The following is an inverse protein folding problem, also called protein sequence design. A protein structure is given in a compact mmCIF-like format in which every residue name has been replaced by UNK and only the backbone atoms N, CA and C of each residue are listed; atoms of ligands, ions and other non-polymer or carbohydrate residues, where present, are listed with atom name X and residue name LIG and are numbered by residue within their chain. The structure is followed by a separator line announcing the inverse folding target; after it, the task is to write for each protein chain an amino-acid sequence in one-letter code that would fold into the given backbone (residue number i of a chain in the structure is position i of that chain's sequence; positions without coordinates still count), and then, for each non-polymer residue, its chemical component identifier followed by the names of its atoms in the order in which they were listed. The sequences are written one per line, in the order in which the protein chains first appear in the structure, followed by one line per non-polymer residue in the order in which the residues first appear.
data_IF_532630630394
#
_entry.id   IF_532630630394
#
_cell.length_a   1.000
_cell.length_b   1.000
_cell.length_c   1.000
_cell.angle_alpha   90.00
_cell.angle_beta   90.00
_cell.angle_gamma   90.00
#
_symmetry.space_group_name_H-M   'P 1'
#
loop_
_entity.id
_entity.type
_entity.pdbx_description
1 polymer ?
#
# COMPACT_ATOMS: atom_id res chain seq x y z
N UNK A 1 0.61 2.89 -15.48
CA UNK A 1 2.19 3.42 -15.11
C UNK A 1 3.19 2.76 -15.68
N UNK A 2 4.14 3.63 -15.72
CA UNK A 2 5.28 3.30 -16.00
C UNK A 2 6.32 3.48 -15.02
N UNK A 3 6.97 2.08 -14.35
CA UNK A 3 7.87 2.04 -13.39
C UNK A 3 9.34 2.71 -13.66
N UNK A 4 10.16 3.78 -13.17
CA UNK A 4 11.07 4.18 -13.42
C UNK A 4 12.32 4.30 -12.18
N UNK A 5 13.19 3.12 -12.44
CA UNK A 5 14.67 3.21 -11.48
C UNK A 5 15.15 4.66 -11.54
N UNK A 6 14.93 5.29 -9.96
CA UNK A 6 15.95 6.50 -10.18
C UNK A 6 16.89 6.00 -10.08
N UNK A 7 18.06 5.93 -10.99
CA UNK A 7 19.38 6.07 -11.10
C UNK A 7 20.13 7.16 -10.15
N UNK A 8 21.30 6.98 -9.21
CA UNK A 8 21.97 7.83 -8.48
C UNK A 8 22.35 8.54 -9.28
N UNK A 9 22.91 8.76 -10.42
CA UNK A 9 23.80 9.93 -11.12
C UNK A 9 22.67 10.70 -12.24
N UNK A 10 21.49 10.47 -12.90
CA UNK A 10 20.74 11.84 -13.31
C UNK A 10 18.75 11.52 -13.14
N UNK A 11 19.12 11.86 -11.85
CA UNK A 11 17.44 12.15 -10.71
C UNK A 11 17.03 13.57 -11.34
N UNK A 12 17.59 14.30 -11.86
CA UNK A 12 16.99 15.83 -12.88
C UNK A 12 16.42 15.24 -13.97
N UNK A 13 17.09 14.52 -15.05
CA UNK A 13 16.40 13.92 -16.21
C UNK A 13 15.11 13.03 -15.94
N UNK A 14 15.34 12.28 -14.86
CA UNK A 14 13.85 10.97 -14.49
C UNK A 14 12.24 12.21 -13.65
N UNK A 15 12.88 13.42 -13.02
CA UNK A 15 12.14 14.34 -12.47
C UNK A 15 11.70 15.33 -13.67
N UNK A 16 12.55 15.20 -14.96
CA UNK A 16 11.78 16.50 -15.81
C UNK A 16 10.90 15.36 -16.80
N UNK A 17 11.23 13.80 -17.04
CA UNK A 17 10.43 13.00 -17.80
C UNK A 17 9.10 12.47 -17.05
N UNK A 18 8.97 13.05 -15.53
CA UNK A 18 8.20 13.33 -14.83
C UNK A 18 7.26 13.91 -15.05
N UNK A 19 7.69 15.70 -15.16
CA UNK A 19 6.92 16.27 -15.05
C UNK A 19 6.18 16.54 -16.59
N UNK A 20 7.08 16.37 -17.76
CA UNK A 20 6.40 16.18 -19.48
C UNK A 20 5.25 15.08 -19.34
N UNK A 21 5.16 13.86 -18.36
CA UNK A 21 4.37 12.73 -18.83
C UNK A 21 3.31 12.60 -17.35
N UNK A 22 3.40 13.85 -17.19
CA UNK A 22 1.80 14.40 -15.89
C UNK A 22 1.62 13.30 -14.96
N UNK A 23 2.55 12.46 -14.36
CA UNK A 23 2.48 11.70 -13.00
C UNK A 23 2.09 10.27 -13.86
N UNK A 24 2.14 9.97 -14.64
CA UNK A 24 2.42 8.71 -15.19
C UNK A 24 3.16 7.79 -15.05
N UNK A 25 4.40 8.67 -14.78
CA UNK A 25 5.70 7.71 -13.96
C UNK A 25 5.48 7.88 -12.67
N UNK A 26 5.97 6.67 -12.44
CA UNK A 26 5.94 6.40 -10.91
C UNK A 26 7.58 6.36 -10.24
N UNK A 27 8.00 7.58 -9.56
CA UNK A 27 9.45 7.22 -9.30
C UNK A 27 9.84 6.08 -8.17
N UNK A 28 11.03 5.78 -8.20
CA UNK A 28 11.37 5.21 -7.14
C UNK A 28 12.91 5.41 -6.78
N UNK A 29 13.07 4.68 -5.24
CA UNK A 29 13.30 5.79 -4.09
C UNK A 29 13.48 3.87 -3.35
N UNK A 30 14.25 3.41 -3.84
CA UNK A 30 13.86 1.51 -3.32
C UNK A 30 15.56 1.80 -2.60
N UNK A 31 15.44 1.37 -1.40
CA UNK A 31 16.79 1.59 -0.33
C UNK A 31 16.78 0.04 0.45
N UNK A 32 15.86 -1.37 0.26
CA UNK A 32 16.02 -2.10 0.81
C UNK A 32 15.98 -2.30 2.37
N UNK A 33 16.99 -1.39 2.62
CA UNK A 33 17.32 -1.24 4.05
C UNK A 33 17.98 0.50 3.95
N UNK A 34 17.95 0.63 5.43
CA UNK A 34 19.14 2.42 5.24
C UNK A 34 20.14 2.25 6.45
N UNK A 35 20.54 1.05 7.23
CA UNK A 35 21.26 0.58 7.93
C UNK A 35 22.09 0.38 7.15
N UNK A 36 23.22 1.13 7.59
CA UNK A 36 24.86 1.05 7.47
C UNK A 36 25.73 -0.11 7.66
N UNK A 37 25.26 -1.17 8.64
CA UNK A 37 25.50 -2.39 8.67
C UNK A 37 25.27 -3.14 7.87
N UNK A 38 23.64 -3.28 7.49
CA UNK A 38 22.64 -4.37 6.68
C UNK A 38 23.71 -3.58 5.40
N UNK A 39 23.21 -2.76 4.84
CA UNK A 39 23.80 -2.40 3.70
C UNK A 39 25.49 -2.66 3.04
N UNK A 40 26.39 -2.83 4.00
CA UNK A 40 27.19 -2.83 3.83
C UNK A 40 28.03 -4.38 3.71
N UNK A 41 26.72 -5.85 4.43
CA UNK A 41 26.80 -6.53 4.45
C UNK A 41 26.27 -7.25 3.26
N UNK A 42 25.09 -6.59 2.79
CA UNK A 42 24.66 -6.74 1.23
C UNK A 42 25.40 -6.04 0.24
N UNK A 43 26.45 -5.45 0.15
CA UNK A 43 27.86 -4.60 -0.86
C UNK A 43 26.86 -3.69 -1.69
N UNK A 44 26.04 -2.81 -0.77
CA UNK A 44 25.12 -2.05 -1.34
C UNK A 44 25.76 -0.42 -0.89
N UNK A 45 25.13 0.26 -1.59
CA UNK A 45 24.89 2.01 -1.02
C UNK A 45 24.07 2.40 -1.92
N UNK A 46 23.09 3.01 -0.95
CA UNK A 46 22.03 3.52 -1.17
C UNK A 46 21.72 5.42 -1.13
N UNK A 47 20.94 6.06 -1.42
CA UNK A 47 20.63 7.52 -1.09
C UNK A 47 20.78 8.10 0.26
N UNK A 48 21.00 8.84 0.48
CA UNK A 48 20.84 8.89 2.06
C UNK A 48 19.14 9.36 2.47
N UNK A 49 18.82 9.73 3.76
CA UNK A 49 17.74 10.21 4.37
C UNK A 49 16.96 11.09 3.93
N UNK A 50 18.39 12.04 3.70
CA UNK A 50 18.19 13.73 3.47
C UNK A 50 17.73 13.30 1.54
N UNK A 51 18.06 12.81 0.77
CA UNK A 51 18.70 12.76 -0.27
C UNK A 51 16.49 12.07 -0.92
N UNK A 52 16.45 10.84 0.16
CA UNK A 52 14.92 10.19 0.18
C UNK A 52 13.65 11.57 0.32
N UNK A 53 14.32 12.51 1.01
CA UNK A 53 13.63 13.67 1.73
C UNK A 53 13.55 14.61 0.26
N UNK A 54 14.15 15.14 -0.11
CA UNK A 54 14.29 15.72 -1.77
C UNK A 54 13.71 14.90 -2.98
N UNK A 55 14.04 13.93 -3.12
CA UNK A 55 13.50 13.07 -4.15
C UNK A 55 11.51 12.40 -4.00
N UNK A 56 11.16 12.46 -2.64
CA UNK A 56 9.89 12.81 -2.15
C UNK A 56 8.94 13.96 -2.46
N UNK A 57 10.11 15.17 -1.91
CA UNK A 57 9.38 16.36 -1.88
C UNK A 57 9.31 16.66 -3.39
N UNK A 58 10.50 16.88 -4.33
CA UNK A 58 10.55 17.23 -5.45
C UNK A 58 9.45 16.35 -6.51
N UNK A 59 9.23 15.13 -6.30
CA UNK A 59 8.46 14.11 -7.23
C UNK A 59 6.76 14.84 -6.66
N UNK A 60 6.34 14.71 -5.39
CA UNK A 60 5.14 15.54 -5.25
C UNK A 60 5.17 16.71 -5.90
N UNK A 61 5.90 17.85 -6.18
CA UNK A 61 5.84 19.20 -6.61
C UNK A 61 5.15 19.11 -8.10
N UNK A 62 5.96 18.10 -9.18
CA UNK A 62 5.74 17.85 -10.30
C UNK A 62 4.15 16.42 -10.22
N UNK A 63 3.77 16.39 -9.39
CA UNK A 63 2.69 15.80 -9.15
C UNK A 63 3.03 13.90 -9.59
N UNK A 64 4.07 13.57 -9.25
CA UNK A 64 4.52 12.13 -9.60
C UNK A 64 4.66 11.09 -8.52
N UNK A 65 4.00 10.41 -8.27
CA UNK A 65 3.74 9.03 -7.31
C UNK A 65 5.26 8.63 -6.85
N UNK A 66 5.01 8.03 -6.07
CA UNK A 66 6.80 7.73 -5.42
C UNK A 66 6.79 6.26 -4.59
N UNK A 67 7.77 5.55 -5.15
CA UNK A 67 7.65 4.18 -4.02
C UNK A 67 8.75 4.16 -3.64
N UNK A 68 9.16 2.63 -2.51
CA UNK A 68 10.29 2.94 -1.87
C UNK A 68 9.97 1.16 -1.85
N UNK A 69 10.79 0.56 -1.70
CA UNK A 69 10.63 -1.30 -1.70
C UNK A 69 11.71 -1.24 -0.43
N UNK A 70 11.51 -2.05 0.43
CA UNK A 70 12.16 -2.34 1.96
C UNK A 70 12.16 -3.59 1.84
N UNK A 71 13.53 -4.69 2.12
CA UNK A 71 13.63 -6.12 2.20
C UNK A 71 13.95 -6.34 3.85
N UNK A 72 13.44 -7.54 4.32
CA UNK A 72 12.72 -7.87 5.84
C UNK A 72 13.80 -9.19 5.69
N UNK A 73 15.02 -9.11 6.61
CA UNK A 73 15.59 -10.45 6.62
C UNK A 73 16.85 -10.02 6.37
N UNK A 74 17.15 -9.30 5.87
CA UNK A 74 18.64 -9.09 5.21
C UNK A 74 19.87 -9.55 6.23
N UNK A 75 20.97 -9.91 6.22
CA UNK A 75 22.12 -9.90 6.59
C UNK A 75 22.66 -9.16 8.21
N UNK A 76 22.18 -9.23 8.88
CA UNK A 76 22.41 -7.95 10.12
C UNK A 76 21.51 -7.16 10.77
N UNK A 77 19.81 -7.71 9.61
CA UNK A 77 18.82 -6.89 9.94
C UNK A 77 18.59 -6.83 11.47
N UNK A 78 17.71 -6.18 12.15
CA UNK A 78 17.33 -6.67 13.78
C UNK A 78 15.47 -5.94 13.19
N UNK A 79 14.48 -6.14 14.17
CA UNK A 79 13.46 -5.59 14.53
C UNK A 79 13.53 -4.18 14.73
N UNK A 80 14.54 -3.27 15.24
CA UNK A 80 14.61 -2.23 15.30
C UNK A 80 15.00 -1.62 14.20
N UNK A 81 15.99 -2.09 13.61
CA UNK A 81 16.83 -1.50 12.27
C UNK A 81 15.48 -1.67 11.43
N UNK A 82 14.79 -2.73 11.00
CA UNK A 82 13.55 -2.85 10.29
C UNK A 82 12.58 -1.50 10.03
N UNK A 83 12.45 -1.26 11.67
CA UNK A 83 11.46 -0.42 12.08
C UNK A 83 11.55 0.82 11.87
N UNK A 84 13.17 1.12 11.83
CA UNK A 84 13.87 2.17 12.10
C UNK A 84 13.59 2.90 10.30
N UNK A 85 14.04 1.66 9.51
CA UNK A 85 14.12 1.55 7.78
C UNK A 85 12.48 2.47 7.67
N UNK A 86 11.60 1.54 8.05
CA UNK A 86 10.02 1.84 7.65
C UNK A 86 9.79 3.17 7.88
N UNK A 87 10.06 3.68 9.28
CA UNK A 87 9.68 4.94 9.87
C UNK A 87 10.51 5.81 8.93
N UNK A 88 11.71 5.61 8.60
CA UNK A 88 12.49 6.53 7.57
C UNK A 88 11.64 6.93 6.58
N UNK A 89 11.38 6.40 5.64
CA UNK A 89 10.74 5.98 4.05
C UNK A 89 9.27 6.76 4.46
N UNK A 90 8.57 6.51 5.37
CA UNK A 90 7.62 7.17 5.62
C UNK A 90 7.30 9.03 6.01
N UNK A 91 8.15 8.82 6.91
CA UNK A 91 8.40 10.49 7.28
C UNK A 91 8.69 10.59 5.96
N UNK A 92 9.73 10.58 5.06
CA UNK A 92 10.09 11.15 4.09
C UNK A 92 9.00 11.32 2.79
N UNK A 93 8.02 10.85 3.32
CA UNK A 93 6.58 11.10 2.35
C UNK A 93 6.45 10.55 1.08
N UNK A 94 7.13 9.04 0.96
CA UNK A 94 6.67 8.18 0.11
C UNK A 94 5.43 7.60 -0.17
N UNK A 95 4.86 7.89 -1.37
CA UNK A 95 3.44 7.52 -1.58
C UNK A 95 2.95 6.24 -1.17
N UNK A 96 3.77 5.24 -1.59
CA UNK A 96 3.53 3.89 -1.46
C UNK A 96 4.81 3.32 -1.32
N UNK A 97 5.03 2.29 -0.14
CA UNK A 97 6.18 1.55 0.21
C UNK A 97 5.72 -0.34 0.19
N UNK A 98 6.83 -0.53 -0.83
CA UNK A 98 6.30 -2.50 -0.91
C UNK A 98 7.47 -2.92 0.07
N UNK A 99 7.07 -3.76 0.75
CA UNK A 99 7.71 -4.83 1.85
C UNK A 99 7.65 -6.02 1.54
N UNK A 100 9.37 -6.62 1.06
CA UNK A 100 9.46 -8.07 0.67
C UNK A 100 10.15 -8.54 1.73
N UNK A 101 9.89 -9.58 1.36
CA UNK A 101 10.73 -10.85 2.52
C UNK A 101 12.13 -11.19 1.46
N UNK A 102 12.89 -11.49 2.15
CA UNK A 102 13.99 -11.80 1.74
C UNK A 102 14.58 -13.25 1.19
N UNK A 103 14.28 -13.31 -0.30
CA UNK A 103 14.72 -14.39 -1.16
C UNK A 103 15.81 -14.65 -1.77
N UNK A 104 16.06 -15.98 -1.57
CA UNK A 104 17.43 -16.43 -1.47
C UNK A 104 17.46 -16.80 -2.94
N UNK A 105 17.61 -15.95 -3.86
CA UNK A 105 18.03 -16.67 -5.34
C UNK A 105 19.09 -17.38 -5.82
N UNK A 106 18.81 -18.72 -6.42
CA UNK A 106 19.42 -19.15 -6.68
C UNK A 106 20.61 -18.71 -7.77
N UNK A 107 21.89 -18.71 -7.42
CA UNK A 107 23.42 -17.94 -8.17
C UNK A 107 23.31 -16.84 -7.78
N UNK A 108 22.66 -16.54 -6.61
CA UNK A 108 22.93 -14.94 -5.60
C UNK A 108 24.08 -15.39 -4.84
N UNK A 109 24.63 -14.29 -4.54
CA UNK A 109 26.10 -14.24 -3.07
C UNK A 109 25.05 -14.73 -1.95
N UNK A 110 23.77 -14.28 -1.64
CA UNK A 110 23.06 -14.16 -1.07
C UNK A 110 22.40 -15.18 -0.34
N UNK A 111 22.86 -16.64 -1.67
CA UNK A 111 21.90 -18.00 -1.59
C UNK A 111 23.45 -18.94 -1.64
N UNK A 112 24.16 -18.44 -1.37
CA UNK A 112 25.88 -19.32 -0.90
C UNK A 112 26.08 -19.89 0.57
N UNK A 113 26.29 -21.04 0.28
CA UNK A 113 26.18 -22.10 1.39
C UNK A 113 26.97 -21.39 2.86
N UNK A 114 28.01 -20.62 2.11
CA UNK A 114 29.22 -19.86 3.23
C UNK A 114 28.20 -18.33 3.80
N UNK A 115 27.41 -17.38 3.23
CA UNK A 115 26.41 -16.74 3.63
C UNK A 115 25.73 -16.64 4.18
N UNK A 116 24.71 -17.98 4.20
CA UNK A 116 23.61 -18.65 4.37
C UNK A 116 24.35 -19.33 6.30
N UNK A 117 25.66 -19.98 6.48
CA UNK A 117 26.32 -20.46 6.99
C UNK A 117 27.02 -19.50 8.14
N UNK A 118 27.46 -18.03 7.62
CA UNK A 118 27.96 -16.87 8.28
C UNK A 118 26.97 -16.27 8.62
N UNK A 119 25.75 -15.88 8.84
CA UNK A 119 24.63 -15.37 8.97
C UNK A 119 23.55 -15.95 9.89
N UNK A 120 23.73 -17.12 9.91
CA UNK A 120 22.91 -18.19 10.58
C UNK A 120 21.77 -18.53 10.01
N UNK A 121 21.10 -17.91 8.59
CA UNK A 121 19.99 -17.60 8.06
C UNK A 121 19.09 -19.10 8.26
N UNK A 122 18.13 -18.94 9.13
CA UNK A 122 16.80 -19.78 8.40
C UNK A 122 16.28 -19.88 7.50
N UNK A 123 16.21 -20.88 6.71
CA UNK A 123 15.48 -21.05 5.65
C UNK A 123 14.20 -21.70 5.77
N UNK A 124 13.12 -21.11 4.85
CA UNK A 124 11.61 -21.56 4.92
C UNK A 124 11.40 -21.95 3.12
N UNK A 125 10.24 -23.07 3.33
CA UNK A 125 9.59 -22.59 1.76
C UNK A 125 8.53 -22.34 1.35
N UNK A 126 7.85 -21.68 -0.27
CA UNK A 126 6.53 -21.70 0.07
C UNK A 126 6.35 -21.94 -1.93
N UNK A 127 5.49 -21.91 -2.10
CA UNK A 127 5.21 -21.50 -3.60
C UNK A 127 5.17 -20.49 -3.93
N UNK A 128 6.32 -19.95 -4.94
CA UNK A 128 6.27 -18.43 -5.76
C UNK A 128 4.65 -17.96 -5.79
N UNK A 129 3.51 -17.00 -4.99
CA UNK A 129 2.76 -16.53 -5.75
C UNK A 129 2.64 -16.26 -7.29
N UNK A 130 1.17 -16.82 -7.98
CA UNK A 130 1.15 -16.90 -9.68
C UNK A 130 2.18 -17.50 -10.90
N UNK A 131 2.87 -18.03 -9.91
CA UNK A 131 4.02 -18.89 -11.20
C UNK A 131 3.70 -20.52 -10.36
N UNK A 132 2.82 -20.73 -10.96
CA UNK A 132 1.74 -22.11 -11.11
C UNK A 132 1.15 -22.35 -11.91
N UNK A 133 0.80 -23.60 -12.39
CA UNK A 133 0.14 -23.84 -13.78
C UNK A 133 -0.15 -25.28 -14.26
N UNK A 134 -0.66 -26.00 -15.00
CA UNK A 134 -0.89 -26.47 -16.21
C UNK A 134 -0.42 -26.25 -17.59
N UNK A 135 0.96 -26.88 -18.14
CA UNK A 135 1.28 -26.69 -19.70
C UNK A 135 0.95 -27.80 -20.17
N UNK A 136 1.05 -27.56 -21.51
CA UNK A 136 1.38 -28.45 -22.64
C UNK A 136 2.07 -28.95 -23.05
N UNK A 137 2.98 -29.79 -23.14
CA UNK A 137 3.94 -29.90 -23.30
C UNK A 137 4.67 -31.42 -24.23
N UNK A 138 4.76 -30.96 -25.68
CA UNK A 138 5.06 -32.00 -26.61
C UNK A 138 3.75 -33.26 -26.31
N UNK A 139 2.55 -32.06 -26.18
CA UNK A 139 1.14 -33.23 -26.32
C UNK A 139 1.18 -33.72 -24.67
N UNK A 140 2.12 -34.03 -23.61
CA UNK A 140 1.69 -33.92 -22.17
C UNK A 140 1.37 -32.91 -21.18
N UNK A 141 0.10 -33.12 -20.47
CA UNK A 141 0.42 -31.84 -19.16
C UNK A 141 1.14 -32.00 -18.25
N UNK A 142 2.01 -31.24 -18.21
CA UNK A 142 2.83 -30.74 -16.89
C UNK A 142 2.36 -30.21 -15.76
N UNK A 143 2.34 -30.38 -14.61
CA UNK A 143 2.45 -29.21 -13.69
C UNK A 143 3.45 -28.91 -13.24
N UNK A 144 3.49 -27.57 -13.07
CA UNK A 144 4.87 -27.03 -12.39
C UNK A 144 4.21 -26.11 -11.44
N UNK A 145 4.92 -25.53 -10.72
CA UNK A 145 5.23 -24.51 -9.74
C UNK A 145 6.77 -24.19 -9.36
N UNK A 146 6.42 -22.85 -9.10
CA UNK A 146 8.14 -22.53 -9.24
C UNK A 146 8.07 -21.92 -7.24
N UNK A 147 9.28 -22.54 -6.60
CA UNK A 147 9.03 -22.77 -4.71
C UNK A 147 10.23 -21.59 -5.03
N UNK A 148 9.91 -20.92 -3.71
CA UNK A 148 11.19 -19.69 -3.41
C UNK A 148 11.52 -20.28 -2.15
N UNK A 149 12.69 -19.99 -1.93
CA UNK A 149 13.18 -20.09 -0.48
C UNK A 149 13.66 -18.24 0.02
N UNK A 150 12.90 -18.41 1.78
CA UNK A 150 12.69 -17.23 1.91
C UNK A 150 13.56 -17.51 3.16
N UNK A 151 14.62 -16.27 3.87
CA UNK A 151 15.08 -16.21 5.24
C UNK A 151 14.09 -15.65 5.95
N UNK A 152 14.24 -16.64 7.17
CA UNK A 152 13.17 -16.13 8.08
C UNK A 152 13.64 -15.64 9.29
N UNK A 153 14.88 -15.62 9.27
CA UNK A 153 15.61 -15.75 10.83
C UNK A 153 16.82 -15.73 10.44
N UNK A 154 17.82 -14.90 11.27
CA UNK A 154 19.07 -14.77 11.27
C UNK A 154 19.65 -14.47 12.77
N UNK A 155 20.73 -14.36 12.54
CA UNK A 155 21.94 -14.73 13.97
C UNK A 155 21.62 -12.87 14.42
N UNK A 156 20.78 -12.03 13.93
CA UNK A 156 19.92 -10.89 14.61
C UNK A 156 18.80 -10.66 14.75
N UNK A 157 18.16 -11.25 13.79
CA UNK A 157 16.37 -11.50 13.89
C UNK A 157 15.71 -12.49 14.41
N UNK A 158 15.21 -12.79 14.99
CA UNK A 158 14.01 -14.43 14.99
C UNK A 158 13.37 -14.19 14.34
N UNK A 159 12.93 -15.63 14.46
CA UNK A 159 11.48 -15.69 13.72
C UNK A 159 10.19 -15.21 14.68
N UNK A 160 10.22 -14.58 15.70
CA UNK A 160 9.09 -14.23 16.14
C UNK A 160 9.35 -12.40 15.88
N UNK A 161 10.66 -12.02 15.83
CA UNK A 161 10.64 -10.32 15.25
C UNK A 161 10.00 -10.58 13.68
N UNK A 162 10.46 -11.31 13.14
CA UNK A 162 9.88 -11.62 11.21
C UNK A 162 8.35 -11.71 11.71
N UNK A 163 7.69 -11.96 12.25
CA UNK A 163 6.22 -12.05 12.39
C UNK A 163 6.00 -10.67 13.00
N UNK A 164 6.44 -10.12 13.73
CA UNK A 164 6.05 -8.80 13.99
C UNK A 164 6.69 -7.77 13.02
N UNK A 165 7.49 -8.10 12.18
CA UNK A 165 7.52 -7.20 11.34
C UNK A 165 7.03 -7.42 9.92
N UNK A 166 6.01 -8.66 10.33
CA UNK A 166 4.83 -8.89 8.82
C UNK A 166 3.78 -8.31 9.69
N UNK A 167 3.69 -8.08 10.41
CA UNK A 167 2.49 -7.07 11.08
C UNK A 167 2.83 -5.81 11.09
N UNK A 168 3.85 -5.15 10.82
CA UNK A 168 3.89 -4.15 10.32
C UNK A 168 3.76 -3.48 9.23
N UNK A 169 4.15 -4.58 8.41
CA UNK A 169 3.83 -4.45 6.90
C UNK A 169 2.09 -4.84 6.55
N UNK A 170 1.90 -5.23 7.32
CA UNK A 170 0.26 -5.60 7.01
C UNK A 170 -0.70 -4.38 7.19
N UNK A 171 -0.35 -3.48 8.25
CA UNK A 171 -0.58 -2.01 8.92
C UNK A 171 0.13 -1.39 7.44
N UNK A 172 0.89 -1.05 7.26
CA UNK A 172 1.53 0.12 6.53
C UNK A 172 0.95 -0.28 5.06
N UNK A 173 0.26 -1.36 4.77
CA UNK A 173 -0.38 -1.58 3.25
C UNK A 173 -1.53 -0.97 3.80
N UNK A 174 -2.39 -1.21 4.66
CA UNK A 174 -3.52 -0.77 4.79
C UNK A 174 -3.92 0.60 5.19
N UNK A 175 -3.18 0.93 6.25
CA UNK A 175 -3.17 2.28 6.43
C UNK A 175 -2.67 3.19 6.03
N UNK A 176 -1.33 3.02 5.25
CA UNK A 176 -0.61 4.20 4.35
C UNK A 176 -0.67 4.13 2.95
N UNK A 177 -0.67 2.95 2.72
CA UNK A 177 -0.38 2.96 1.01
C UNK A 177 -2.17 3.14 0.19
N UNK A 178 -1.64 3.80 -0.36
CA UNK A 178 -2.70 4.03 -1.87
C UNK A 178 -3.90 4.92 -1.46
N UNK A 179 -3.23 5.36 -0.14
CA UNK A 179 -3.77 6.80 0.51
C UNK A 179 -5.36 6.79 0.67
N UNK A 180 -5.73 5.42 1.26
CA UNK A 180 -7.24 5.28 1.41
C UNK A 180 -7.67 6.01 3.02
N UNK A 181 -6.74 6.34 3.75
CA UNK A 181 -7.13 7.39 4.57
C UNK A 181 -6.00 8.26 4.26
N UNK A 182 -5.65 9.20 2.97
CA UNK A 182 -5.10 10.23 3.19
C UNK A 182 -4.49 11.46 3.66
N UNK A 183 -5.75 11.78 4.05
CA UNK A 183 -6.14 13.21 4.61
C UNK A 183 -5.02 13.05 6.50
N UNK A 184 -5.23 11.74 6.57
CA UNK A 184 -4.65 12.06 7.83
C UNK A 184 -3.29 11.77 7.86
N UNK A 185 -2.34 11.02 7.19
CA UNK A 185 -0.98 11.47 6.89
C UNK A 185 -0.64 13.17 6.69
N UNK A 186 -1.62 13.49 6.10
CA UNK A 186 -1.64 15.11 5.45
C UNK A 186 -1.79 16.01 6.64
N UNK A 187 -2.60 15.50 7.39
CA UNK A 187 -2.83 16.25 8.45
C UNK A 187 -1.54 16.17 9.74
N UNK A 188 -1.00 15.55 10.09
CA UNK A 188 0.02 14.84 10.86
C UNK A 188 0.74 15.87 10.86
N UNK A 189 1.30 15.97 9.21
CA UNK A 189 2.67 16.65 8.88
C UNK A 189 2.37 18.33 9.18
N UNK A 190 0.51 18.53 8.41
CA UNK A 190 0.75 20.04 9.04
C UNK A 190 0.79 19.72 10.05
N UNK A 191 0.31 19.31 10.93
CA UNK A 191 0.45 19.59 12.59
C UNK A 191 2.01 18.99 13.37
N UNK A 192 3.07 18.94 12.19
CA UNK A 192 4.62 18.42 12.79
C UNK A 192 4.91 17.08 13.58
N UNK A 193 3.66 16.30 13.55
CA UNK A 193 3.42 15.22 13.84
C UNK A 193 4.30 14.04 12.88
N UNK A 194 5.47 13.37 13.29
CA UNK A 194 5.42 11.94 12.34
C UNK A 194 4.58 11.21 12.22
N UNK A 195 4.40 10.96 10.92
CA UNK A 195 3.29 9.72 10.36
C UNK A 195 4.02 8.31 10.97
N UNK A 196 5.02 7.79 11.09
CA UNK A 196 5.20 6.78 11.74
C UNK A 196 4.86 6.45 13.19
N UNK A 197 4.40 7.69 13.57
CA UNK A 197 4.26 7.54 15.02
C UNK A 197 2.91 7.01 15.29
N UNK A 198 2.05 7.39 14.03
CA UNK A 198 0.39 7.09 13.97
C UNK A 198 0.46 5.64 13.56
N UNK A 199 1.21 5.11 12.13
CA UNK A 199 1.36 3.60 12.49
C UNK A 199 1.65 2.70 13.88
N UNK A 200 2.70 3.33 14.49
CA UNK A 200 2.74 2.62 16.03
C UNK A 200 1.86 2.21 16.44
N UNK A 201 0.98 3.87 16.89
CA UNK A 201 0.05 4.32 17.90
C UNK A 201 -1.24 3.05 17.37
N UNK A 202 -1.14 2.61 15.74
CA UNK A 202 -2.15 1.63 15.59
C UNK A 202 -2.05 0.36 15.69
N UNK A 203 -0.92 -0.22 16.40
CA UNK A 203 -0.35 -1.61 17.02
C UNK A 203 -0.80 -1.27 18.19
N UNK A 204 -0.75 -0.02 19.31
CA UNK A 204 -0.73 -0.36 20.36
C UNK A 204 -2.44 -0.36 20.83
N UNK A 205 -3.78 0.31 20.06
CA UNK A 205 -4.99 -0.30 19.93
C UNK A 205 -5.44 -1.50 19.51
N UNK A 206 -6.15 -1.30 20.61
CA UNK A 206 -7.37 -2.65 20.83
C UNK A 206 -8.14 -2.64 19.16
N UNK A 207 -8.39 -3.31 18.12
CA UNK A 207 -9.08 -3.49 17.16
C UNK A 207 -10.51 -4.11 17.57
N UNK A 208 -11.89 -4.04 17.02
CA UNK A 208 -12.96 -4.21 16.83
C UNK A 208 -12.06 -6.09 17.05
N UNK A 209 -13.55 -7.14 17.64
CA UNK A 209 -13.33 -8.73 17.79
C UNK A 209 -13.22 -8.93 16.01
N UNK A 210 -13.96 -8.31 15.15
CA UNK A 210 -14.01 -8.75 13.49
C UNK A 210 -12.66 -8.41 13.41
N UNK A 211 -12.22 -7.12 13.61
CA UNK A 211 -10.77 -6.81 12.80
C UNK A 211 -9.71 -7.64 13.41
N UNK A 212 -9.67 -7.96 14.81
CA UNK A 212 -8.31 -8.23 15.23
C UNK A 212 -8.47 -10.27 14.78
N UNK A 213 -9.82 -10.96 14.34
CA UNK A 213 -9.81 -11.93 13.50
C UNK A 213 -9.33 -11.86 12.26
N UNK A 214 -9.12 -10.64 11.84
CA UNK A 214 -8.62 -11.01 10.35
C UNK A 214 -6.61 -10.75 10.47
N UNK A 215 -6.64 -9.61 11.72
CA UNK A 215 -5.25 -9.71 11.85
C UNK A 215 -4.39 -10.92 12.38
N UNK A 216 -5.14 -12.05 13.44
CA UNK A 216 -4.97 -13.42 13.70
C UNK A 216 -4.81 -14.14 12.41
N UNK A 217 -5.88 -14.51 11.53
CA UNK A 217 -5.85 -14.84 10.56
C UNK A 217 -4.36 -14.59 9.70
N UNK A 218 -3.98 -13.22 9.36
CA UNK A 218 -2.84 -12.59 8.40
C UNK A 218 -1.83 -13.48 9.34
N UNK A 219 -1.50 -13.35 10.68
CA UNK A 219 -0.49 -14.09 11.43
C UNK A 219 -0.04 -15.47 11.08
N UNK A 220 -1.44 -15.81 11.65
CA UNK A 220 -1.60 -17.75 11.48
C UNK A 220 -1.19 -17.63 10.11
N UNK A 221 -1.95 -17.45 9.02
CA UNK A 221 -1.37 -17.66 7.48
C UNK A 221 -0.03 -17.73 6.82
N UNK A 222 0.84 -16.16 7.28
CA UNK A 222 2.20 -15.97 7.13
C UNK A 222 2.87 -16.81 7.66
N UNK A 223 2.65 -17.38 9.12
CA UNK A 223 3.65 -18.85 9.25
C UNK A 223 3.62 -19.62 8.93
N UNK A 224 2.01 -20.45 8.39
CA UNK A 224 0.88 -21.66 7.97
C UNK A 224 1.89 -21.60 6.76
N UNK A 225 2.07 -20.49 5.88
CA UNK A 225 2.39 -20.75 4.34
C UNK A 225 3.99 -21.27 4.16
N UNK A 226 4.91 -21.09 5.46
CA UNK A 226 6.25 -21.61 5.46
C UNK A 226 6.42 -23.25 5.31
N UNK A 227 7.37 -24.16 4.55
CA UNK A 227 7.66 -25.55 4.60
C UNK A 227 8.88 -25.25 4.70
N UNK A 228 9.16 -25.93 6.15
CA UNK A 228 10.48 -26.57 6.65
C UNK A 228 11.20 -26.80 5.26
N UNK A 229 10.96 -27.71 4.33
CA UNK A 229 11.48 -28.87 3.49
C UNK A 229 11.01 -28.44 1.98
N UNK A 230 12.11 -28.02 1.28
CA UNK A 230 11.62 -27.96 -0.33
C UNK A 230 11.09 -29.29 -0.58
N UNK A 231 12.06 -30.67 -0.16
CA UNK A 231 11.53 -31.70 -0.85
C UNK A 231 10.02 -31.63 -0.37
N UNK A 232 9.35 -31.75 0.68
CA UNK A 232 7.89 -32.18 1.47
C UNK A 232 7.16 -31.25 0.61
N UNK A 233 7.25 -29.90 0.40
CA UNK A 233 6.55 -29.10 -0.72
C UNK A 233 6.73 -29.28 -2.54
N UNK A 234 8.07 -30.18 -2.77
CA UNK A 234 7.61 -30.44 -3.49
C UNK A 234 6.89 -31.89 -3.81
N UNK A 235 6.39 -32.07 -2.82
CA UNK A 235 5.81 -34.04 -3.20
C UNK A 235 4.00 -33.27 -2.83
N UNK A 236 3.95 -32.02 -2.06
CA UNK A 236 2.69 -31.38 -1.71
C UNK A 236 2.21 -31.07 -3.06
N UNK A 237 2.94 -30.54 -4.30
CA UNK A 237 2.47 -30.03 -5.23
C UNK A 237 2.24 -31.34 -6.45
N UNK A 238 2.86 -32.28 -6.00
CA UNK A 238 2.38 -33.36 -6.70
C UNK A 238 1.15 -33.81 -6.67
N UNK A 239 0.92 -34.13 -5.47
CA UNK A 239 -0.56 -34.41 -5.16
C UNK A 239 -1.93 -33.95 -6.14
N UNK A 240 -3.27 -34.65 -6.39
CA UNK A 240 -3.61 -34.65 -7.21
C UNK A 240 -4.73 -33.07 -6.78
N UNK A 241 -4.95 -32.42 -7.89
CA UNK A 241 -5.26 -31.34 -7.62
C UNK A 241 -5.34 -29.73 -6.62
N UNK A 242 -3.71 -30.06 -5.99
CA UNK A 242 -3.62 -29.67 -5.06
C UNK A 242 -2.70 -28.23 -6.11
N UNK A 243 -2.60 -28.36 -7.49
CA UNK A 243 -1.63 -27.08 -8.42
C UNK A 243 -3.67 -26.16 -8.61
N UNK A 244 -4.28 -27.37 -8.33
CA UNK A 244 -6.11 -26.52 -9.10
C UNK A 244 -5.98 -25.73 -7.74
N UNK A 245 -6.05 -26.34 -6.98
CA UNK A 245 -6.04 -25.21 -5.51
C UNK A 245 -5.47 -23.92 -5.63
N UNK A 246 -3.83 -23.63 -6.00
CA UNK A 246 -3.07 -22.62 -6.48
C UNK A 246 -4.10 -21.94 -7.35
N UNK A 247 -4.52 -22.37 -8.31
CA UNK A 247 -4.94 -21.71 -9.57
C UNK A 247 -6.42 -21.11 -9.49
N UNK A 248 -7.36 -21.93 -8.81
CA UNK A 248 -8.46 -21.04 -7.53
C UNK A 248 -8.05 -20.08 -7.07
N UNK A 249 -6.89 -20.16 -6.59
CA UNK A 249 -6.94 -18.98 -5.18
C UNK A 249 -7.22 -19.45 -4.28
N UNK A 250 -7.77 -20.78 -3.56
CA UNK A 250 -7.26 -20.64 -2.75
C UNK A 250 -6.00 -21.62 -1.96
N UNK A 251 -5.10 -21.42 -2.27
CA UNK A 251 -3.63 -21.68 -1.92
C UNK A 251 -2.88 -20.54 -2.66
N UNK A 252 -1.55 -19.98 -1.95
CA UNK A 252 -0.31 -19.61 -2.90
C UNK A 252 -1.03 -17.71 -3.25
N UNK A 253 -1.90 -17.33 -2.14
CA UNK A 253 -2.06 -16.16 -2.70
C UNK A 253 -1.01 -15.08 -2.25
N UNK A 254 -0.82 -13.79 -2.02
CA UNK A 254 -0.16 -12.51 -1.24
C UNK A 254 -1.04 -12.13 -0.24
N UNK A 255 -0.58 -12.82 0.73
CA UNK A 255 -1.36 -12.85 2.11
C UNK A 255 -1.41 -10.93 1.88
N UNK A 256 -0.40 -10.13 2.25
CA UNK A 256 -0.90 -8.86 2.21
C UNK A 256 -2.23 -8.17 1.41
N UNK A 257 -1.56 -8.38 0.48
CA UNK A 257 -2.67 -8.21 -0.67
C UNK A 257 -4.40 -8.84 -0.25
N UNK A 258 -4.36 -9.76 0.02
CA UNK A 258 -5.69 -10.72 0.59
C UNK A 258 -6.42 -9.98 1.91
N UNK A 259 -5.44 -9.71 2.48
CA UNK A 259 -5.94 -9.05 3.98
C UNK A 259 -6.09 -7.86 3.72
N UNK A 260 -5.14 -6.89 3.27
CA UNK A 260 -5.64 -5.64 2.77
C UNK A 260 -6.96 -5.87 1.92
N UNK A 261 -7.32 -6.29 0.99
CA UNK A 261 -8.26 -6.37 0.27
C UNK A 261 -9.93 -7.14 1.48
N UNK A 262 -9.73 -7.86 2.22
CA UNK A 262 -10.73 -8.16 3.00
C UNK A 262 -11.00 -6.90 4.06
N UNK A 263 -9.76 -6.43 4.55
CA UNK A 263 -9.84 -5.39 5.75
C UNK A 263 -10.83 -4.24 4.90
N UNK A 264 -10.32 -3.58 3.62
CA UNK A 264 -10.82 -2.51 3.13
C UNK A 264 -12.30 -2.66 2.44
N UNK A 265 -12.57 -3.89 2.04
CA UNK A 265 -13.62 -4.41 1.67
C UNK A 265 -15.08 -4.69 2.10
N UNK A 266 -14.59 -5.24 3.66
CA UNK A 266 -15.77 -5.80 4.63
C UNK A 266 -15.56 -5.00 6.34
N UNK A 267 -14.25 -4.62 6.47
CA UNK A 267 -14.03 -3.35 7.60
C UNK A 267 -13.36 -2.26 7.77
N UNK A 268 -14.01 -1.53 6.63
CA UNK A 268 -13.72 -0.36 6.51
C UNK A 268 -13.97 1.07 7.53
N UNK A 269 -15.61 0.49 7.94
CA UNK A 269 -15.67 1.45 9.11
C UNK A 269 -15.26 1.07 10.51
N UNK A 270 -14.42 -0.07 10.83
CA UNK A 270 -13.93 -0.93 11.81
C UNK A 270 -12.31 0.05 11.47
N UNK A 271 -11.86 0.12 10.67
CA UNK A 271 -10.41 0.30 10.21
C UNK A 271 -10.52 1.99 10.59
N UNK A 272 -11.24 2.76 10.06
CA UNK A 272 -11.32 4.33 10.16
C UNK A 272 -11.64 4.47 11.74
N UNK A 273 -12.45 3.21 12.44
CA UNK A 273 -12.24 4.21 14.25
C UNK A 273 -11.29 3.49 14.75
N UNK A 274 -10.04 2.15 14.18
CA UNK A 274 -8.58 1.86 14.79
C UNK A 274 -8.00 3.33 14.35
N UNK A 275 -8.08 3.62 13.48
CA UNK A 275 -7.33 5.04 12.86
C UNK A 275 -7.72 6.55 13.34
N UNK A 276 -9.05 6.44 13.79
CA UNK A 276 -9.60 7.43 14.70
C UNK A 276 -9.19 7.40 16.32
N UNK A 277 -8.58 6.37 16.86
CA UNK A 277 -8.06 5.88 18.19
C UNK A 277 -6.91 6.33 18.20
N UNK A 278 -5.92 5.47 17.05
CA UNK A 278 -4.80 5.99 17.19
C UNK A 278 -4.40 7.54 16.58
N UNK A 279 -5.28 8.12 15.42
CA UNK A 279 -4.91 9.54 15.91
C UNK A 279 -5.32 10.45 17.12
N UNK A 280 -6.31 10.15 18.06
CA UNK A 280 -6.71 10.68 19.09
C UNK A 280 -5.21 10.22 19.64
N UNK A 281 -4.68 9.59 20.10
CA UNK A 281 -3.60 9.34 20.95
C UNK A 281 -2.12 10.02 20.98
N UNK A 282 -2.30 9.83 18.63
CA UNK A 282 -0.76 10.78 18.70
C UNK A 282 -0.92 12.65 19.14
N UNK A 283 -2.52 13.01 18.91
CA UNK A 283 -3.04 14.26 19.13
C UNK A 283 -2.61 14.69 20.36
N UNK A 284 -3.52 13.61 21.34
CA UNK A 284 -2.99 13.76 22.85
C UNK A 284 -1.51 14.28 23.55
N UNK A 285 -0.69 13.17 22.94
CA UNK A 285 0.37 12.72 23.59
C UNK A 285 1.37 14.31 22.75
N UNK A 286 1.33 15.13 21.91
CA UNK A 286 1.86 16.11 20.80
C UNK A 286 1.83 17.31 21.22
N UNK A 287 2.43 18.30 21.41
CA UNK A 287 2.69 19.64 21.74
C UNK A 287 1.71 20.17 21.15
N UNK A 288 0.87 19.70 20.30
CA UNK A 288 -0.02 20.71 20.02
C UNK A 288 -1.29 21.63 21.16
N UNK A 289 -1.55 22.50 20.93
CA UNK A 289 -2.07 23.27 21.83
C UNK A 289 -3.52 23.66 21.53
N UNK A 290 -4.19 25.12 22.23
CA UNK A 290 -5.89 24.89 22.72
C UNK A 290 -6.86 23.49 21.66
N UNK A 291 -6.20 23.71 20.36
CA UNK A 291 -7.40 23.13 19.23
C UNK A 291 -7.50 21.93 19.02
N UNK A 292 -6.95 20.99 20.26
CA UNK A 292 -7.20 19.73 19.81
C UNK A 292 -9.28 19.26 19.83
N UNK A 293 -9.57 19.55 20.14
CA UNK A 293 -11.12 19.35 20.21
C UNK A 293 -11.82 19.77 18.50
N UNK A 294 -11.20 20.56 17.91
CA UNK A 294 -11.42 20.81 16.25
C UNK A 294 -10.57 19.88 15.74
N UNK A 295 -9.39 19.71 15.74
CA UNK A 295 -8.51 18.89 15.31
C UNK A 295 -9.21 17.45 15.26
N UNK A 296 -9.75 16.79 16.43
CA UNK A 296 -10.37 15.58 16.75
C UNK A 296 -11.65 15.96 15.76
N UNK A 297 -12.43 16.84 15.88
CA UNK A 297 -13.46 17.19 14.82
C UNK A 297 -13.32 16.80 13.40
N UNK A 298 -11.95 17.39 12.86
CA UNK A 298 -11.89 17.42 11.65
C UNK A 298 -10.96 15.66 11.05
N UNK A 299 -10.59 15.33 12.30
CA UNK A 299 -9.79 13.58 12.27
C UNK A 299 -11.83 13.27 11.73
N UNK A 300 -12.79 13.77 12.42
CA UNK A 300 -13.80 12.30 12.89
C UNK A 300 -14.38 12.51 11.04
N UNK A 301 -14.40 14.14 10.65
CA UNK A 301 -15.30 14.05 8.99
C UNK A 301 -14.22 13.85 7.84
N UNK A 302 -12.92 13.70 8.38
CA UNK A 302 -11.69 13.29 7.45
C UNK A 302 -12.09 11.48 7.24
N UNK A 303 -12.61 10.98 8.04
CA UNK A 303 -12.45 9.84 8.03
C UNK A 303 -13.95 9.12 7.65
N UNK A 304 -15.30 10.22 7.88
CA UNK A 304 -16.53 9.44 7.44
C UNK A 304 -16.56 9.81 5.90
N UNK A 305 -15.62 10.76 5.59
CA UNK A 305 -15.12 10.88 4.10
C UNK A 305 -14.53 10.09 3.09
N UNK A 306 -13.06 9.37 3.93
CA UNK A 306 -12.77 8.25 3.28
C UNK A 306 -13.59 7.14 3.17
N UNK A 307 -14.33 6.45 4.21
CA UNK A 307 -15.44 5.47 4.34
C UNK A 307 -16.39 6.09 3.30
N UNK A 308 -17.15 7.14 2.93
CA UNK A 308 -17.76 7.31 2.25
C UNK A 308 -17.10 7.21 0.72
N UNK A 309 -16.13 7.35 0.34
CA UNK A 309 -15.42 7.28 -0.60
C UNK A 309 -14.86 5.54 -1.16
N UNK A 310 -14.61 4.37 -0.36
CA UNK A 310 -14.21 3.56 -0.07
C UNK A 310 -15.01 2.65 0.17
N UNK A 311 -16.06 2.28 0.87
CA UNK A 311 -16.87 1.52 1.05
C UNK A 311 -17.85 0.77 -0.12
N UNK A 312 -17.98 -0.46 -0.37
CA UNK A 312 -19.05 -0.94 -1.00
C UNK A 312 -18.42 -0.39 -2.96
N UNK A 313 -17.51 -0.05 -3.14
CA UNK A 313 -17.33 0.14 -4.91
C UNK A 313 -17.28 -0.73 -5.26
N UNK A 314 -17.07 -2.25 -4.88
CA UNK A 314 -17.08 -3.13 -5.78
C UNK A 314 -18.28 -3.95 -5.51
N UNK A 315 -19.61 -3.70 -5.05
CA UNK A 315 -20.49 -4.12 -4.78
C UNK A 315 -21.92 -3.26 -5.00
N UNK A 316 -21.70 -2.13 -5.07
CA UNK A 316 -22.54 -1.20 -5.09
C UNK A 316 -22.27 0.02 -5.94
N UNK A 317 -22.15 -0.14 -6.88
CA UNK A 317 -21.26 0.89 -8.20
C UNK A 317 -22.74 2.02 -8.51
N UNK A 318 -23.50 2.13 -8.41
CA UNK A 318 -24.67 2.84 -8.67
C UNK A 318 -25.19 3.49 -7.20
N UNK A 319 -25.17 3.00 -6.13
CA UNK A 319 -25.17 4.08 -4.68
C UNK A 319 -24.80 5.66 -5.06
N UNK A 320 -25.38 6.08 -4.56
CA UNK A 320 -24.83 7.90 -3.87
C UNK A 320 -24.77 8.02 -2.24
N UNK A 321 -23.59 7.78 -1.92
CA UNK A 321 -23.52 7.94 -0.52
C UNK A 321 -23.46 9.45 -0.11
N UNK A 322 -24.21 10.07 1.00
CA UNK A 322 -24.52 11.24 1.44
C UNK A 322 -23.97 11.47 2.93
N UNK A 323 -23.01 12.45 3.23
CA UNK A 323 -22.32 12.50 4.50
C UNK A 323 -22.48 14.05 5.17
N UNK A 324 -22.76 14.43 6.33
CA UNK A 324 -23.23 15.69 6.55
C UNK A 324 -21.54 15.85 7.20
N UNK A 325 -21.18 16.71 7.07
CA UNK A 325 -19.43 17.54 7.64
C UNK A 325 -19.37 18.91 7.86
N UNK A 326 -18.29 18.95 8.67
CA UNK A 326 -17.87 20.53 9.11
C UNK A 326 -17.02 20.83 8.30
N UNK A 327 -15.70 20.84 7.46
CA UNK A 327 -14.96 20.80 7.05
C UNK A 327 -15.16 20.34 6.32
N UNK A 328 -14.34 21.12 4.59
CA UNK A 328 -14.00 21.06 3.78
C UNK A 328 -13.12 20.26 3.44
N UNK A 329 -13.09 18.68 3.70
CA UNK A 329 -12.24 17.86 3.64
C UNK A 329 -11.75 17.55 1.83
N UNK A 330 -12.54 17.82 1.19
CA UNK A 330 -12.26 17.71 -0.21
C UNK A 330 -11.31 18.56 -1.11
N UNK A 331 -11.70 20.37 -0.38
CA UNK A 331 -10.59 21.08 -0.01
C UNK A 331 -9.23 20.69 -0.12
N UNK A 332 -9.02 19.87 1.45
CA UNK A 332 -8.16 20.25 2.32
C UNK A 332 -7.13 19.35 1.42
N UNK A 333 -7.62 17.87 0.94
CA UNK A 333 -7.58 16.73 -0.10
C UNK A 333 -6.54 17.32 -0.93
N UNK A 334 -7.25 18.24 -1.70
CA UNK A 334 -6.49 19.20 -2.75
C UNK A 334 -5.70 20.27 -3.07
N UNK A 335 -6.03 20.89 -1.58
CA UNK A 335 -4.35 21.80 -1.45
C UNK A 335 -3.23 21.62 -1.23
N UNK A 336 -2.29 21.48 -1.92
CA UNK A 336 -0.83 20.95 -2.09
C UNK A 336 -0.46 21.42 -0.71
N UNK A 337 -0.44 22.42 -0.13
CA UNK A 337 -0.10 22.72 0.92
C UNK A 337 -1.02 23.60 2.04
N UNK A 338 -1.61 22.88 2.76
CA UNK A 338 -2.75 23.85 3.71
C UNK A 338 -1.85 24.56 4.69
N UNK A 339 -2.29 25.37 4.97
CA UNK A 339 -2.07 26.49 5.96
C UNK A 339 -2.54 26.14 7.42
N UNK A 340 -3.91 25.97 7.51
CA UNK A 340 -4.35 25.91 8.70
C UNK A 340 -6.00 25.12 8.35
N UNK A 341 -6.22 23.95 9.54
CA UNK A 341 -7.08 23.11 9.61
C UNK A 341 -8.59 23.90 9.39
N UNK A 342 -8.28 25.07 9.75
CA UNK A 342 -9.62 26.24 10.45
C UNK A 342 -9.73 27.18 8.68
N UNK A 343 -8.91 27.09 7.99
CA UNK A 343 -9.30 27.44 6.36
C UNK A 343 -10.15 26.75 6.03
N UNK A 344 -10.50 25.45 6.18
CA UNK A 344 -11.39 24.70 5.52
C UNK A 344 -12.77 24.49 6.41
N UNK A 345 -13.14 25.05 7.75
CA UNK A 345 -14.41 24.78 8.19
C UNK A 345 -15.39 25.30 7.20
N UNK A 346 -16.17 24.95 7.53
CA UNK A 346 -17.52 25.59 7.36
C UNK A 346 -18.76 26.32 7.65
N UNK A 347 -19.39 27.42 7.23
CA UNK A 347 -19.96 28.16 8.16
C UNK A 347 -21.31 27.60 9.08
N UNK A 348 -21.44 26.45 8.37
CA UNK A 348 -22.36 25.28 9.11
C UNK A 348 -22.37 23.66 8.54
N UNK A 349 -22.53 23.11 9.10
CA UNK A 349 -22.15 21.58 8.70
C UNK A 349 -22.75 21.35 6.74
N UNK A 350 -22.58 21.05 6.43
CA UNK A 350 -22.72 20.59 4.64
C UNK A 350 -23.24 18.89 4.35
N UNK A 351 -23.78 18.83 3.75
CA UNK A 351 -24.33 17.70 2.87
C UNK A 351 -23.18 17.33 1.75
N UNK A 352 -22.42 16.36 1.75
CA UNK A 352 -21.60 15.82 0.69
C UNK A 352 -21.69 14.86 -0.24
N UNK A 353 -22.54 14.43 -1.46
CA UNK A 353 -22.51 13.18 -2.34
C UNK A 353 -21.50 13.13 -2.59
N UNK A 354 -21.05 11.31 -2.23
CA UNK A 354 -20.03 10.93 -3.31
C UNK A 354 -20.56 9.60 -4.16
N UNK A 355 -20.21 9.44 -5.19
CA UNK A 355 -20.51 8.56 -6.35
C UNK A 355 -19.79 8.72 -7.87
N UNK A 356 -19.94 6.95 -8.04
CA UNK A 356 -19.22 6.87 -8.99
C UNK A 356 -19.53 7.44 -10.60
N UNK A 357 -18.49 7.69 -11.27
CA UNK A 357 -19.12 8.02 -12.42
C UNK A 357 -19.15 6.81 -13.16
N UNK A 358 -19.85 7.26 -14.90
CA UNK A 358 -19.78 6.00 -16.05
C UNK A 358 -18.48 5.39 -16.09
N UNK A 359 -17.44 6.25 -16.27
CA UNK A 359 -15.73 5.52 -16.76
C UNK A 359 -15.51 5.00 -15.28
N UNK A 360 -15.73 5.35 -13.75
CA UNK A 360 -14.98 4.58 -13.05
C UNK A 360 -16.12 3.19 -13.09
N UNK A 361 -17.46 3.07 -13.05
CA UNK A 361 -17.95 2.20 -13.15
C UNK A 361 -17.81 1.14 -14.55
N UNK A 362 -17.70 1.44 -15.26
CA UNK A 362 -17.04 0.58 -16.63
C UNK A 362 -15.78 0.55 -16.28
N UNK A 363 -14.53 1.04 -15.75
CA UNK A 363 -13.66 0.35 -15.13
C UNK A 363 -13.38 -0.86 -13.99
N UNK A 364 -14.61 -0.41 -13.24
CA UNK A 364 -15.05 -1.59 -12.18
C UNK A 364 -15.29 -3.07 -13.25
N UNK A 365 -16.43 -2.83 -13.48
CA UNK A 365 -17.25 -3.61 -14.11
C UNK A 365 -16.23 -4.32 -14.73
N UNK A 366 -15.50 -4.09 -15.93
CA UNK A 366 -14.49 -4.75 -16.60
C UNK A 366 -13.26 -5.37 -16.00
N UNK A 367 -12.67 -4.88 -14.73
CA UNK A 367 -12.14 -5.60 -13.65
C UNK A 367 -12.39 -6.62 -13.28
N UNK A 368 -13.59 -6.30 -12.69
CA UNK A 368 -14.43 -7.06 -12.12
C UNK A 368 -14.78 -8.79 -13.18
N UNK A 369 -14.52 -8.26 -14.41
CA UNK A 369 -15.16 -9.09 -15.63
C UNK A 369 -13.79 -10.52 -15.99
N UNK A 370 -12.59 -9.45 -15.77
CA UNK A 370 -11.20 -10.21 -15.71
C UNK A 370 -11.00 -11.19 -14.93
N UNK A 371 -11.44 -10.23 -13.28
CA UNK A 371 -10.68 -11.07 -12.50
C UNK A 371 -11.32 -11.59 -11.23
N UNK A 372 -12.91 -11.61 -11.55
CA UNK A 372 -14.05 -11.67 -10.61
C UNK A 372 -14.14 -11.09 -9.15
N UNK A 373 -14.89 -11.09 -8.59
CA UNK A 373 -15.93 -10.31 -7.24
C UNK A 373 -15.00 -11.05 -5.71
N UNK A 374 -14.20 -12.08 -5.87
CA UNK A 374 -13.69 -12.80 -4.98
C UNK A 374 -12.77 -11.41 -4.36
N UNK A 375 -12.26 -12.04 -2.98
CA UNK A 375 -11.44 -11.23 -2.08
C UNK A 375 -9.97 -11.28 -2.88
N UNK A 376 -9.88 -12.32 -3.78
CA UNK A 376 -8.55 -12.83 -4.32
C UNK A 376 -8.27 -12.09 -5.54
N UNK A 377 -9.88 -12.02 -6.59
CA UNK A 377 -9.95 -11.41 -7.82
C UNK A 377 -9.74 -9.98 -7.40
N UNK A 378 -10.34 -9.14 -6.41
CA UNK A 378 -10.38 -7.96 -5.98
C UNK A 378 -8.85 -7.34 -5.42
N UNK A 379 -8.07 -8.34 -4.99
CA UNK A 379 -6.90 -8.27 -4.41
C UNK A 379 -5.81 -7.86 -5.67
N UNK A 380 -6.43 -8.79 -6.90
CA UNK A 380 -5.67 -8.35 -8.38
C UNK A 380 -6.14 -7.28 -8.81
N UNK A 381 -7.54 -6.24 -8.70
CA UNK A 381 -7.73 -5.69 -9.09
C UNK A 381 -6.94 -3.99 -8.27
N UNK A 382 -7.33 -4.31 -7.09
CA UNK A 382 -6.42 -3.12 -6.11
C UNK A 382 -4.67 -3.02 -6.48
N UNK A 383 -4.24 -4.24 -6.92
CA UNK A 383 -2.39 -4.22 -6.85
C UNK A 383 -2.64 -3.81 -8.72
N UNK A 384 -3.28 -3.54 -9.41
CA UNK A 384 -2.91 -3.27 -10.84
C UNK A 384 -3.76 -2.03 -11.68
N UNK A 385 -4.48 -1.80 -10.34
CA UNK A 385 -5.26 -0.48 -10.61
C UNK A 385 -4.64 0.68 -9.57
N UNK A 386 -4.81 2.05 -10.12
CA UNK A 386 -4.28 3.04 -9.22
C UNK A 386 -5.57 3.26 -7.85
N UNK A 387 -5.65 2.60 -7.01
CA UNK A 387 -6.46 2.55 -6.19
C UNK A 387 -7.66 3.46 -6.33
N UNK A 388 -6.82 5.26 -5.87
CA UNK A 388 -7.25 6.04 -5.41
C UNK A 388 -8.29 6.44 -7.20
N UNK A 389 -8.26 5.62 -8.32
CA UNK A 389 -9.16 5.99 -9.56
C UNK A 389 -10.47 5.40 -9.29
N UNK A 390 -10.78 4.47 -8.13
CA UNK A 390 -11.60 3.73 -8.00
C UNK A 390 -12.75 4.33 -6.78
N UNK A 391 -12.08 4.98 -5.71
CA UNK A 391 -12.63 5.93 -5.23
C UNK A 391 -13.80 6.40 -5.87
N UNK A 392 -15.06 6.91 -4.98
CA UNK A 392 -16.12 7.52 -5.49
C UNK A 392 -15.46 9.26 -5.45
N UNK A 393 -16.07 9.87 -6.17
CA UNK A 393 -16.15 11.60 -6.20
C UNK A 393 -16.96 11.70 -5.51
N UNK A 394 -16.52 13.50 -4.93
CA UNK A 394 -17.42 14.25 -3.87
C UNK A 394 -17.64 15.37 -4.67
N UNK A 395 -18.75 15.85 -4.48
CA UNK A 395 -19.62 16.77 -4.45
C UNK A 395 -20.13 17.62 -3.33
N UNK A 396 -20.76 19.42 -3.50
CA UNK A 396 -21.69 19.53 -2.70
C UNK A 396 -22.81 19.60 -3.42
N UNK A 397 -23.85 19.34 -2.11
CA UNK A 397 -25.36 19.00 -2.85
C UNK A 397 -26.16 20.36 -3.78
N UNK A 398 -24.91 21.54 -3.06
CA UNK A 398 -25.88 23.11 -3.95
C UNK A 398 -24.78 23.16 -5.59
N UNK A 399 -24.17 22.20 -5.36
CA UNK A 399 -23.62 22.31 -6.79
C UNK A 399 -24.69 21.98 -8.26
N UNK A 400 -26.04 21.35 -7.29
CA UNK A 400 -27.10 20.97 -8.38
C UNK A 400 -27.62 22.30 -8.90
N UNK A 401 -27.56 23.52 -8.56
CA UNK A 401 -28.14 24.70 -9.31
C UNK A 401 -27.44 25.70 -9.88
N UNK A 402 -25.81 25.41 -9.83
CA UNK A 402 -25.71 26.56 -11.17
C UNK A 402 -25.36 26.06 -12.29
N UNK A 403 -26.05 26.28 -13.48
CA UNK A 403 -25.84 26.57 -14.85
C UNK A 403 -24.43 26.43 -14.77
N UNK A 404 -23.99 26.30 -16.51
CA UNK A 404 -23.00 25.97 -17.46
C UNK A 404 -21.75 27.17 -17.48
N UNK A 405 -21.16 27.47 -16.73
CA UNK A 405 -19.76 28.80 -17.45
C UNK A 405 -18.52 28.53 -17.30
N UNK A 406 -17.77 27.59 -16.36
CA UNK A 406 -17.01 27.16 -16.04
C UNK A 406 -16.37 26.05 -16.55
N UNK A 407 -14.95 26.15 -17.23
CA UNK A 407 -14.12 25.45 -17.70
C UNK A 407 -13.43 24.88 -16.80
N UNK A 408 -13.38 23.57 -16.12
CA UNK A 408 -12.99 22.47 -15.73
C UNK A 408 -11.38 22.57 -16.11
N UNK A 409 -10.46 23.05 -15.54
CA UNK A 409 -8.80 22.96 -15.81
C UNK A 409 -8.51 21.87 -15.62
N UNK A 410 -9.66 20.88 -15.14
CA UNK A 410 -9.11 19.68 -15.00
C UNK A 410 -8.82 18.38 -15.67
N UNK A 411 -9.86 18.15 -16.38
CA UNK A 411 -9.83 17.65 -17.85
C UNK A 411 -9.11 17.91 -19.03
N UNK A 412 -8.29 18.50 -19.29
CA UNK A 412 -7.47 18.43 -20.52
C UNK A 412 -6.13 17.85 -20.83
N UNK A 413 -5.97 16.76 -20.66
CA UNK A 413 -4.82 16.01 -20.89
C UNK A 413 -5.55 14.66 -21.22
N UNK A 414 -6.44 14.09 -21.99
CA UNK A 414 -7.20 12.86 -21.90
C UNK A 414 -7.51 12.27 -23.29
N UNK A 415 -6.90 13.01 -24.21
CA UNK A 415 -7.01 12.84 -25.80
C UNK A 415 -5.31 12.85 -26.29
N UNK A 416 -5.22 11.76 -26.19
CA UNK A 416 -4.25 11.27 -27.29
C UNK A 416 -4.84 9.90 -27.90
N UNK A 417 -5.32 10.05 -29.17
CA UNK A 417 -5.58 9.11 -29.95
C UNK A 417 -4.32 8.30 -30.34
N UNK A 418 -4.51 7.14 -29.98
CA UNK A 418 -3.36 6.03 -30.73
C UNK A 418 -3.97 5.89 -32.09
N UNK A 419 -3.40 6.38 -33.14
CA UNK A 419 -4.09 6.41 -34.91
C UNK A 419 -2.36 5.36 -34.82
N UNK A 420 -2.45 3.98 -35.43
CA UNK A 420 -1.94 3.74 -36.38
C UNK A 420 -1.19 2.88 -35.12
N UNK A 421 -1.55 1.10 -35.82
CA UNK A 421 -0.56 0.42 -35.86
C UNK A 421 -1.82 -1.03 -36.13
N UNK A 422 -1.81 -0.88 -37.88
CA UNK A 422 -2.06 -2.11 -38.57
C UNK A 422 -0.91 -2.73 -39.25
N UNK A 423 0.07 -3.14 -38.80
CA UNK A 423 0.29 -4.20 -39.56
C UNK A 423 1.36 -5.23 -38.89
#
# INVERSE_FOLDING_TARGET
YINVATGKNKKERVLEAARILGGALRLSGSVQSLDKDVLSNIKRSNISADGLMDLALEASQVGANTYSEIILGLPGDTLEKHFRTVETVINSGFTNIYLFQLMLLPGTELATREVIDQYDMTTKYRILPRCYGHFDVLGERVVSAEIESICVANNTLSFEDYLECRKLHLLVTIFYNDSIFGTLPKLLRLLGIPVFQWITALIEQAPSPSLQKLFDSFAAATSTELWDSRKDLEEFIKEAGVVDRFISGELGNNLLFVHKTLAVTQHIEELADLACKAMKDCIYHSSVGSDRQVIMTFVEDALLYHVAKAKDIFINTTEIVAEELRFDIRAFEEREKPGSINDFTLPTPRTFSFYLDDSQKQLIDRYLGIYGDSPVGIGRILSKVFVRKLFRHCRFDSDQFGMPGGRDKSTSNDQFHIAGLQN
#
